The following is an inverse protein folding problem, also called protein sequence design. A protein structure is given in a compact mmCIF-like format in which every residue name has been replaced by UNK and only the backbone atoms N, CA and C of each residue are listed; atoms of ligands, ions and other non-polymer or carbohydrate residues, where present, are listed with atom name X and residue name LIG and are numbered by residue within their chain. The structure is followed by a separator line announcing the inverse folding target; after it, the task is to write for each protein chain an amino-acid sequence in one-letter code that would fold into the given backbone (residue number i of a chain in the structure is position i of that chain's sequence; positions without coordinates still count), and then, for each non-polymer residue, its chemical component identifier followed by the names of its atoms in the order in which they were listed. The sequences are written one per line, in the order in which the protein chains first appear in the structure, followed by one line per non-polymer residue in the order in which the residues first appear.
data_IF_386835803430
#
_entry.id   IF_386835803430
#
_cell.length_a   1.000
_cell.length_b   1.000
_cell.length_c   1.000
_cell.angle_alpha   90.00
_cell.angle_beta   90.00
_cell.angle_gamma   90.00
#
_symmetry.space_group_name_H-M   'P 1'
#
loop_
_entity.id
_entity.type
_entity.pdbx_description
1 polymer ?
#
# COMPACT_ATOMS: atom_id res chain seq x y z
N UNK A 1 24.42 29.40 -42.43
CA UNK A 1 24.87 29.13 -41.00
C UNK A 1 23.30 28.42 -40.39
N UNK A 2 23.02 27.28 -40.47
CA UNK A 2 21.45 27.18 -40.18
C UNK A 2 21.74 26.93 -38.39
N UNK A 3 20.84 27.44 -37.41
CA UNK A 3 20.74 27.24 -36.23
C UNK A 3 20.36 25.69 -35.59
N UNK A 4 20.73 24.94 -34.51
CA UNK A 4 20.41 23.70 -34.48
C UNK A 4 18.74 23.60 -33.63
N UNK A 5 17.94 23.40 -33.96
CA UNK A 5 17.03 23.05 -33.73
C UNK A 5 16.73 22.55 -32.18
N UNK A 6 15.81 22.87 -31.23
CA UNK A 6 16.07 22.80 -29.68
C UNK A 6 14.77 21.32 -29.60
N UNK A 7 15.74 20.44 -29.26
CA UNK A 7 15.08 18.88 -29.33
C UNK A 7 13.96 19.17 -28.02
N UNK A 8 12.91 18.92 -28.69
CA UNK A 8 11.55 18.78 -27.47
C UNK A 8 11.95 17.43 -26.83
N UNK A 9 12.55 17.52 -25.94
CA UNK A 9 12.38 16.34 -24.70
C UNK A 9 10.78 16.37 -24.11
N UNK A 10 9.67 15.40 -24.82
CA UNK A 10 8.86 15.64 -24.29
C UNK A 10 8.67 15.18 -22.98
N UNK A 11 9.13 16.13 -21.54
CA UNK A 11 8.74 15.85 -20.45
C UNK A 11 7.46 15.32 -20.77
N UNK A 12 7.35 14.34 -20.07
CA UNK A 12 5.80 13.74 -19.63
C UNK A 12 5.43 14.62 -18.28
N UNK A 13 4.43 15.05 -18.61
CA UNK A 13 4.25 16.46 -17.59
C UNK A 13 3.63 15.77 -15.76
N UNK A 14 4.62 16.11 -15.31
CA UNK A 14 4.34 15.41 -13.82
C UNK A 14 3.19 15.52 -13.74
N UNK A 15 2.66 14.70 -12.86
CA UNK A 15 1.45 15.19 -12.46
C UNK A 15 1.25 15.69 -11.27
N UNK A 16 0.55 17.00 -11.04
CA UNK A 16 0.50 17.28 -9.19
C UNK A 16 -0.11 16.64 -8.92
N UNK A 17 0.30 16.95 -7.12
CA UNK A 17 0.25 15.80 -6.38
C UNK A 17 -1.50 15.65 -6.09
N UNK A 18 -2.12 16.58 -6.30
CA UNK A 18 -3.61 16.40 -6.62
C UNK A 18 -4.16 15.51 -7.34
N UNK A 19 -3.76 15.49 -8.67
CA UNK A 19 -4.04 14.74 -9.99
C UNK A 19 -3.62 13.22 -9.22
N UNK A 20 -2.28 13.29 -8.80
CA UNK A 20 -1.98 11.88 -8.25
C UNK A 20 -2.82 11.07 -6.88
N UNK A 21 -3.41 12.23 -6.06
CA UNK A 21 -4.10 11.87 -4.82
C UNK A 21 -4.90 11.57 -5.74
N UNK A 22 -5.81 12.10 -7.10
CA UNK A 22 -7.29 11.94 -7.58
C UNK A 22 -7.32 10.38 -8.19
N UNK A 23 -5.92 10.30 -8.72
CA UNK A 23 -5.92 8.91 -9.71
C UNK A 23 -5.73 7.55 -8.48
N UNK A 24 -4.58 7.76 -7.52
CA UNK A 24 -4.77 6.75 -6.48
C UNK A 24 -6.12 6.44 -5.73
N UNK A 25 -7.32 7.43 -5.30
CA UNK A 25 -8.30 7.36 -4.87
C UNK A 25 -9.26 6.63 -6.02
N UNK A 26 -9.12 6.78 -7.49
CA UNK A 26 -9.97 6.48 -8.28
C UNK A 26 -9.64 4.25 -8.16
N UNK A 27 -8.16 4.71 -8.38
CA UNK A 27 -7.59 3.18 -8.62
C UNK A 27 -7.63 1.89 -7.21
N UNK A 28 -7.85 2.16 -6.26
CA UNK A 28 -7.83 2.01 -5.05
C UNK A 28 -8.49 0.98 -4.68
N UNK A 29 -9.61 0.40 -5.28
CA UNK A 29 -10.69 -0.66 -5.57
C UNK A 29 -9.88 -1.76 -6.45
N UNK A 30 -9.10 -1.14 -7.17
CA UNK A 30 -8.76 -2.05 -8.27
C UNK A 30 -6.99 -2.84 -7.82
N UNK A 31 -6.22 -2.13 -6.48
CA UNK A 31 -5.11 -1.89 -6.14
C UNK A 31 -5.46 -3.24 -5.05
N UNK A 32 -6.89 -3.07 -4.32
CA UNK A 32 -7.14 -4.39 -3.32
C UNK A 32 -7.18 -5.66 -4.28
N UNK A 33 -8.20 -5.56 -5.46
CA UNK A 33 -8.74 -6.68 -5.90
C UNK A 33 -7.16 -7.69 -6.13
N UNK A 34 -6.24 -6.57 -6.98
CA UNK A 34 -5.27 -7.09 -7.17
C UNK A 34 -4.28 -7.49 -6.09
N UNK A 35 -4.06 -6.90 -5.00
CA UNK A 35 -3.59 -7.91 -3.65
C UNK A 35 -4.19 -8.41 -3.35
N UNK A 36 -5.41 -8.93 -3.34
CA UNK A 36 -5.97 -10.16 -2.91
C UNK A 36 -5.52 -10.98 -3.70
N UNK A 37 -5.74 -11.30 -5.21
CA UNK A 37 -5.43 -12.02 -5.94
C UNK A 37 -4.09 -12.19 -5.74
N UNK A 38 -2.90 -11.64 -5.46
CA UNK A 38 -1.29 -11.55 -5.47
C UNK A 38 -1.36 -12.37 -4.36
N UNK A 39 -1.76 -12.08 -2.95
CA UNK A 39 -2.39 -12.96 -1.95
C UNK A 39 -2.30 -14.67 -1.80
N UNK A 40 -3.58 -14.86 -2.58
CA UNK A 40 -4.13 -16.34 -3.18
C UNK A 40 -3.17 -16.92 -3.82
N UNK A 41 -2.48 -16.35 -4.70
CA UNK A 41 -1.29 -16.85 -6.26
C UNK A 41 0.00 -16.75 -5.34
N UNK A 42 0.12 -16.12 -4.09
CA UNK A 42 1.55 -16.05 -3.77
C UNK A 42 1.68 -16.34 -2.48
N UNK A 43 1.04 -16.88 -1.62
CA UNK A 43 0.94 -17.02 -0.37
C UNK A 43 -0.08 -18.51 -0.10
N UNK A 44 0.83 -19.96 -0.25
CA UNK A 44 -0.27 -21.13 0.06
C UNK A 44 -0.93 -21.08 1.52
N UNK A 45 -0.38 -20.69 2.64
CA UNK A 45 -1.31 -20.41 3.83
C UNK A 45 -2.49 -19.54 3.77
N UNK A 46 -2.46 -18.16 2.82
CA UNK A 46 -3.33 -17.37 2.36
C UNK A 46 -4.28 -18.24 1.85
N UNK A 47 -4.39 -18.99 1.20
CA UNK A 47 -5.56 -19.99 0.50
C UNK A 47 -6.08 -21.22 1.30
N UNK A 48 -5.50 -21.31 2.32
CA UNK A 48 -6.25 -22.28 3.30
C UNK A 48 -6.69 -21.66 4.29
N UNK A 49 -6.87 -20.43 4.13
CA UNK A 49 -7.68 -19.88 5.33
C UNK A 49 -8.96 -19.43 5.25
N UNK A 50 -9.91 -19.80 6.26
CA UNK A 50 -11.19 -20.14 6.49
C UNK A 50 -11.52 -18.75 5.65
N UNK A 51 -12.66 -18.42 4.91
CA UNK A 51 -13.65 -17.43 4.36
C UNK A 51 -13.73 -16.40 5.03
N UNK A 52 -13.99 -16.90 6.11
CA UNK A 52 -14.27 -15.30 7.17
C UNK A 52 -13.11 -14.34 7.71
N UNK A 53 -11.60 -15.55 7.52
CA UNK A 53 -10.55 -14.61 7.83
C UNK A 53 -9.87 -14.39 6.67
N UNK A 54 -10.20 -14.55 5.72
CA UNK A 54 -9.58 -14.04 4.13
C UNK A 54 -10.17 -12.97 4.06
N UNK A 55 -11.20 -12.77 4.60
CA UNK A 55 -12.73 -11.43 4.10
C UNK A 55 -11.80 -10.21 5.49
N UNK A 56 -11.49 -11.00 6.13
CA UNK A 56 -10.99 -10.15 6.98
C UNK A 56 -9.29 -9.42 6.91
N UNK A 57 -8.70 -10.03 6.35
CA UNK A 57 -7.75 -9.74 5.58
C UNK A 57 -7.75 -9.03 4.56
N UNK A 58 -8.95 -8.86 3.36
CA UNK A 58 -9.47 -7.81 2.80
C UNK A 58 -10.03 -6.82 2.66
N UNK A 59 -10.51 -6.52 4.60
CA UNK A 59 -10.79 -5.11 4.91
C UNK A 59 -9.22 -4.69 5.40
N UNK A 60 -8.75 -4.81 5.93
CA UNK A 60 -7.04 -4.33 6.70
C UNK A 60 -6.49 -3.97 5.21
N UNK A 61 -6.58 -5.18 3.83
CA UNK A 61 -6.13 -4.14 2.77
C UNK A 61 -6.15 -2.94 1.88
N UNK A 62 -7.53 -3.17 2.40
CA UNK A 62 -8.63 -1.79 1.75
C UNK A 62 -7.95 -0.63 2.94
N UNK A 63 -8.42 -1.29 4.15
CA UNK A 63 -7.78 -0.09 4.89
C UNK A 63 -6.53 0.50 5.13
N UNK A 64 -5.44 -0.51 4.86
CA UNK A 64 -4.01 -0.14 4.30
C UNK A 64 -3.72 0.88 3.31
N UNK A 65 -4.45 0.35 1.96
CA UNK A 65 -4.82 0.91 0.77
C UNK A 65 -4.81 2.72 1.23
N UNK A 66 -5.80 2.74 1.91
CA UNK A 66 -6.76 4.25 2.61
C UNK A 66 -5.81 4.77 3.28
N UNK A 67 -5.43 4.18 4.11
CA UNK A 67 -4.04 4.71 4.76
C UNK A 67 -3.11 5.53 4.32
N UNK A 68 -2.14 4.48 3.27
CA UNK A 68 -1.92 5.30 2.24
C UNK A 68 -2.07 6.52 1.77
N UNK A 69 -2.80 6.61 0.99
CA UNK A 69 -3.80 7.45 -0.04
C UNK A 69 -3.66 9.08 1.00
N UNK A 70 -4.25 8.98 2.64
CA UNK A 70 -4.07 9.32 3.13
C UNK A 70 -3.24 10.27 3.44
N UNK A 71 -1.88 9.36 4.20
CA UNK A 71 -0.96 9.68 4.71
C UNK A 71 -0.04 9.94 3.28
N UNK A 72 -0.01 10.10 1.85
CA UNK A 72 0.12 10.65 0.77
C UNK A 72 0.03 12.09 0.65
N UNK A 73 -1.43 12.15 1.28
CA UNK A 73 -1.74 13.82 1.11
C UNK A 73 -1.37 14.84 2.29
N UNK A 74 -1.24 13.90 3.42
CA UNK A 74 -0.25 15.24 4.61
C UNK A 74 0.64 13.83 5.16
N UNK A 75 2.14 13.81 4.68
CA UNK A 75 3.16 12.82 5.30
C UNK A 75 3.21 13.39 6.46
N UNK A 76 2.90 14.82 7.11
CA UNK A 76 3.64 15.10 8.31
C UNK A 76 2.44 14.47 9.56
N UNK A 77 1.29 13.60 9.55
CA UNK A 77 0.31 13.09 9.97
C UNK A 77 0.57 11.68 10.53
N UNK A 78 1.99 11.60 10.94
CA UNK A 78 2.75 10.09 10.79
C UNK A 78 2.16 9.29 11.75
N UNK A 79 2.56 9.12 13.53
CA UNK A 79 2.27 8.61 14.06
C UNK A 79 0.82 7.65 14.08
N UNK A 80 -0.11 8.65 14.12
CA UNK A 80 -1.57 7.51 14.05
C UNK A 80 -1.63 6.42 12.59
N UNK A 81 -2.00 7.19 11.87
CA UNK A 81 -2.17 6.63 10.25
C UNK A 81 -1.91 4.71 10.17
N UNK A 82 -0.85 4.33 10.39
CA UNK A 82 -0.48 3.42 10.65
C UNK A 82 -0.82 2.19 11.48
N UNK A 83 -1.20 2.77 12.86
CA UNK A 83 -2.24 2.09 13.99
C UNK A 83 -3.28 2.09 13.58
N UNK A 84 -3.96 3.09 13.06
CA UNK A 84 -5.09 2.87 12.92
C UNK A 84 -5.88 1.52 11.61
N UNK A 85 -4.69 1.28 10.61
CA UNK A 85 -5.23 0.14 9.99
C UNK A 85 -5.12 -1.05 10.68
N UNK A 86 -4.84 -1.19 11.46
CA UNK A 86 -4.24 -2.54 12.87
C UNK A 86 -5.83 -2.20 13.58
N UNK A 87 -5.56 -1.12 14.10
CA UNK A 87 -6.84 -0.67 15.19
C UNK A 87 -8.39 -1.03 14.72
N UNK A 88 -8.50 -1.12 13.06
CA UNK A 88 -9.45 -1.64 12.40
C UNK A 88 -9.48 -3.32 12.11
N UNK A 89 -8.88 -3.57 12.43
CA UNK A 89 -8.72 -4.82 12.27
C UNK A 89 -9.33 -6.06 13.73
N UNK A 90 -10.22 -7.03 12.83
CA UNK A 90 -11.23 -7.77 14.12
C UNK A 90 -9.87 -8.51 15.23
N UNK A 91 -9.99 -8.43 16.24
CA UNK A 91 -9.36 -9.27 17.23
C UNK A 91 -8.76 -10.44 17.13
N UNK A 92 -9.82 -11.39 16.23
CA UNK A 92 -9.30 -12.27 15.93
C UNK A 92 -8.57 -12.78 14.52
N UNK A 93 -8.31 -11.94 13.71
CA UNK A 93 -7.33 -11.84 12.66
C UNK A 93 -5.97 -11.96 13.35
N UNK A 94 -5.75 -10.54 14.45
CA UNK A 94 -4.52 -10.48 15.12
C UNK A 94 -4.37 -11.86 15.40
N UNK A 95 -5.65 -12.54 16.49
CA UNK A 95 -4.97 -14.08 17.19
C UNK A 95 -4.47 -15.26 16.23
N UNK A 96 -4.67 -15.25 14.82
CA UNK A 96 -5.06 -16.18 13.70
C UNK A 96 -3.70 -15.71 12.73
N UNK A 97 -3.21 -14.91 12.67
CA UNK A 97 -2.16 -14.36 11.94
C UNK A 97 -0.35 -14.26 12.79
N UNK A 98 0.23 -15.11 12.34
CA UNK A 98 2.02 -14.71 13.24
C UNK A 98 2.18 -13.39 12.78
N UNK A 99 3.62 -13.03 13.20
CA UNK A 99 3.98 -11.77 12.66
C UNK A 99 4.59 -11.63 11.19
N UNK A 100 5.30 -13.56 11.42
CA UNK A 100 5.91 -13.49 9.89
C UNK A 100 4.69 -13.46 9.05
N UNK A 101 3.57 -13.72 9.15
CA UNK A 101 2.21 -14.43 8.05
C UNK A 101 2.00 -12.46 7.57
N UNK A 102 2.02 -11.73 9.28
CA UNK A 102 1.61 -10.29 8.85
C UNK A 102 2.74 -9.37 7.82
N UNK A 103 3.89 -9.85 8.00
CA UNK A 103 4.98 -9.15 7.32
C UNK A 103 4.77 -9.51 6.23
N UNK A 104 4.45 -11.05 5.53
CA UNK A 104 4.32 -11.10 3.91
C UNK A 104 3.10 -10.56 3.63
N UNK A 105 2.03 -10.35 4.11
CA UNK A 105 0.59 -9.54 4.09
C UNK A 105 1.40 -8.03 3.48
N UNK A 106 2.11 -7.47 4.44
CA UNK A 106 2.72 -5.88 4.24
C UNK A 106 3.24 -6.17 3.08
N UNK A 107 4.30 -6.83 2.89
CA UNK A 107 5.58 -7.01 1.62
C UNK A 107 3.76 -7.29 0.40
N UNK A 108 3.31 -7.93 0.05
CA UNK A 108 2.43 -8.52 -1.08
C UNK A 108 1.65 -6.74 -1.65
N UNK A 109 0.81 -6.18 -0.50
CA UNK A 109 0.48 -5.19 -0.74
C UNK A 109 1.35 -3.98 -1.53
N UNK A 110 2.34 -3.75 -0.06
CA UNK A 110 3.61 -3.09 -0.86
C UNK A 110 4.01 -3.06 -2.67
N UNK A 111 3.98 -4.43 -2.34
CA UNK A 111 5.17 -4.93 -4.25
C UNK A 111 3.57 -4.34 -5.31
N UNK A 112 2.62 -4.97 -4.99
CA UNK A 112 1.74 -4.58 -6.09
C UNK A 112 1.32 -3.04 -5.95
N UNK A 113 0.88 -2.25 -4.86
CA UNK A 113 1.34 -0.42 -5.37
C UNK A 113 2.34 -0.10 -5.87
N UNK A 114 3.77 -0.94 -5.48
CA UNK A 114 4.70 -0.58 -6.37
C UNK A 114 5.09 -0.77 -7.81
N UNK A 115 4.30 -1.82 -8.16
CA UNK A 115 4.62 -2.48 -9.59
C UNK A 115 3.21 -1.30 -10.36
N UNK A 116 2.29 -0.62 -9.14
CA UNK A 116 1.31 0.20 -10.51
C UNK A 116 1.82 1.59 -10.31
N UNK A 117 2.75 1.67 -9.36
CA UNK A 117 3.53 3.46 -9.59
C UNK A 117 4.73 3.51 -10.09
N UNK A 118 5.35 2.80 -10.51
CA UNK A 118 6.59 2.36 -11.14
C UNK A 118 6.89 3.24 -11.96
N UNK A 119 5.75 3.76 -13.33
CA UNK A 119 6.12 4.11 -14.34
C UNK A 119 5.25 5.66 -14.25
N UNK A 120 5.16 5.82 -12.83
CA UNK A 120 4.11 7.17 -12.45
C UNK A 120 5.00 8.37 -12.34
N UNK A 121 5.87 8.45 -11.07
CA UNK A 121 5.52 9.33 -10.54
C UNK A 121 7.30 8.96 -9.35
N UNK A 122 8.23 9.54 -9.25
CA UNK A 122 9.36 9.43 -8.39
C UNK A 122 8.86 10.00 -7.17
N UNK A 123 7.84 10.88 -6.48
CA UNK A 123 7.78 11.30 -5.23
C UNK A 123 6.96 9.90 -4.78
N UNK A 124 5.96 9.63 -5.54
CA UNK A 124 5.08 8.53 -5.12
C UNK A 124 5.42 7.28 -4.88
N UNK A 125 6.60 6.79 -5.65
CA UNK A 125 7.89 5.71 -5.79
C UNK A 125 8.29 5.70 -4.07
N UNK A 126 8.77 7.35 -4.06
CA UNK A 126 9.52 7.24 -2.95
C UNK A 126 8.74 7.39 -1.53
N UNK A 127 7.01 7.79 -1.64
CA UNK A 127 6.23 7.52 -0.71
C UNK A 127 5.97 6.67 -0.37
N UNK A 128 5.71 5.89 -0.94
CA UNK A 128 5.07 3.92 -0.81
C UNK A 128 6.64 3.47 -0.15
N UNK A 129 7.85 3.56 -0.26
CA UNK A 129 8.92 3.58 0.41
C UNK A 129 9.09 3.78 2.16
N UNK A 130 8.49 5.08 2.01
CA UNK A 130 8.37 5.58 3.49
C UNK A 130 7.37 4.82 4.16
N UNK A 131 6.31 5.15 3.54
CA UNK A 131 5.09 4.51 3.95
C UNK A 131 4.73 2.48 4.16
N UNK A 132 5.72 1.92 3.87
CA UNK A 132 6.07 0.81 3.98
C UNK A 132 7.28 0.75 5.53
N UNK A 133 7.77 1.58 5.07
CA UNK A 133 8.51 1.22 6.70
C UNK A 133 7.80 1.58 7.82
N UNK A 134 6.71 2.61 8.43
CA UNK A 134 6.34 3.10 9.26
C UNK A 134 4.93 1.61 9.69
N UNK A 135 4.14 1.47 8.90
CA UNK A 135 3.51 0.52 8.71
C UNK A 135 4.27 -1.09 9.04
N UNK A 136 4.92 -1.30 8.91
CA UNK A 136 6.12 -2.68 9.48
C UNK A 136 6.62 -2.61 10.59
N UNK A 137 6.85 -1.22 10.89
CA UNK A 137 6.96 -0.86 12.48
C UNK A 137 5.73 -0.84 13.03
N UNK A 138 4.83 -0.25 12.75
CA UNK A 138 3.50 -0.45 13.86
C UNK A 138 3.16 -1.79 13.88
N UNK A 139 3.46 -2.78 12.98
CA UNK A 139 3.02 -4.59 13.03
C UNK A 139 3.79 -5.09 13.71
N UNK A 140 4.94 -4.32 14.14
CA UNK A 140 6.15 -5.05 14.94
C UNK A 140 5.45 -4.67 16.50
N UNK A 141 5.20 -3.53 16.40
CA UNK A 141 4.60 -2.77 17.51
C UNK A 141 3.31 -3.69 18.57
N UNK A 142 2.40 -3.54 17.35
CA UNK A 142 0.98 -4.21 17.58
C UNK A 142 1.69 -6.01 18.67
N UNK A 143 2.09 -6.64 17.93
CA UNK A 143 2.39 -7.72 17.72
C UNK A 143 3.41 -8.18 19.31
N UNK A 144 4.24 -7.09 19.36
CA UNK A 144 5.56 -6.70 21.06
C UNK A 144 4.43 -6.59 22.18
N UNK A 145 3.58 -6.44 21.95
CA UNK A 145 1.75 -6.18 22.96
C UNK A 145 1.37 -7.05 23.12
N UNK A 146 1.18 -7.90 22.67
CA UNK A 146 0.02 -8.92 22.17
C UNK A 146 0.50 -10.65 22.90
#
# INVERSE_FOLDING_TARGET
MRAPSPHRRSTVAELTKAQTLQWLRNISGELATATLKRLDDTLPWYGTMPPSRRSAVGLVAQAGITSFISWYDDPTSQPWIAADVFGAAPRELLRSVSLQQTLQLIRVVVEVVEDRVKDRDENLRHGILLYSREIAFAAADVYARA
#
